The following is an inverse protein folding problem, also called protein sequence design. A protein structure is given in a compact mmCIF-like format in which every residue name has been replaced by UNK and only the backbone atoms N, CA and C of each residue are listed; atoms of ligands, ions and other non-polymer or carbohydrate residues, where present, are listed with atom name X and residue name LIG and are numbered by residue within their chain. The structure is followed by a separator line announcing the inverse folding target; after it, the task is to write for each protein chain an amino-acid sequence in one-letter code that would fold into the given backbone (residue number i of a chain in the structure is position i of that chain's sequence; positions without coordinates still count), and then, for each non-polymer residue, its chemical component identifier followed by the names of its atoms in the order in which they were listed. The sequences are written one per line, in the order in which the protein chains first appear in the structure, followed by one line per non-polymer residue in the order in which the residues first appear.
data_IF_604614239092
#
_entry.id   IF_604614239092
#
_cell.length_a   1.000
_cell.length_b   1.000
_cell.length_c   1.000
_cell.angle_alpha   90.00
_cell.angle_beta   90.00
_cell.angle_gamma   90.00
#
_symmetry.space_group_name_H-M   'P 1'
#
loop_
_entity.id
_entity.type
_entity.pdbx_description
1 polymer ?
#
# COMPACT_ATOMS: atom_id res chain seq x y z
N UNK A 1 32.52 65.30 0.78
CA UNK A 1 32.01 65.55 -0.77
C UNK A 1 31.00 64.54 -0.79
N UNK A 2 29.96 65.12 -0.95
CA UNK A 2 29.14 63.95 -1.85
C UNK A 2 27.20 64.66 -2.00
N UNK A 3 27.09 65.26 -3.22
CA UNK A 3 26.55 66.45 -3.42
C UNK A 3 24.69 65.97 -3.46
N UNK A 4 23.74 66.34 -2.31
CA UNK A 4 22.11 65.71 -2.93
C UNK A 4 21.61 66.94 -4.00
N UNK A 5 21.70 66.07 -5.53
CA UNK A 5 20.75 66.56 -6.48
C UNK A 5 19.05 66.46 -6.16
N UNK A 6 18.69 67.44 -5.93
CA UNK A 6 17.29 67.86 -6.08
C UNK A 6 16.67 67.76 -7.42
N UNK A 7 15.72 66.67 -7.92
CA UNK A 7 15.28 67.00 -9.32
C UNK A 7 14.18 67.75 -8.95
N UNK A 8 13.75 68.77 -10.40
CA UNK A 8 13.41 69.79 -10.26
C UNK A 8 11.95 69.92 -10.87
N UNK A 9 10.49 69.54 -10.36
CA UNK A 9 9.26 69.72 -10.66
C UNK A 9 9.28 70.51 -11.93
N UNK A 10 9.18 70.96 -13.17
CA UNK A 10 8.61 71.13 -13.79
C UNK A 10 6.89 70.86 -14.36
N UNK A 11 6.02 71.60 -13.87
CA UNK A 11 4.95 71.49 -13.88
C UNK A 11 4.52 72.20 -15.51
N UNK A 12 4.22 71.33 -16.33
CA UNK A 12 3.55 71.93 -17.66
C UNK A 12 1.95 72.17 -17.53
N UNK A 13 2.61 73.90 -17.45
CA UNK A 13 0.87 74.16 -17.50
C UNK A 13 -0.11 74.02 -18.85
N UNK A 14 -0.72 73.39 -19.23
CA UNK A 14 -1.93 73.36 -20.84
C UNK A 14 -2.65 72.04 -20.73
N UNK A 15 -3.64 72.12 -19.49
CA UNK A 15 -4.71 71.36 -19.89
C UNK A 15 -5.66 71.87 -20.30
N UNK A 16 -6.62 71.33 -20.90
CA UNK A 16 -8.09 72.46 -21.72
C UNK A 16 -8.88 71.94 -20.90
N UNK A 17 -9.73 73.48 -20.12
CA UNK A 17 -10.98 72.91 -19.81
C UNK A 17 -12.06 71.95 -20.45
N UNK A 18 -11.95 70.96 -20.01
CA UNK A 18 -13.22 70.13 -20.59
C UNK A 18 -14.67 71.21 -20.01
N UNK A 19 -15.28 71.65 -20.27
CA UNK A 19 -16.93 72.41 -19.93
C UNK A 19 -17.52 71.20 -20.26
N UNK A 20 -18.60 70.76 -19.79
CA UNK A 20 -19.52 69.96 -19.47
C UNK A 20 -19.98 69.25 -20.54
N UNK A 21 -19.74 68.32 -21.30
CA UNK A 21 -20.99 67.36 -22.40
C UNK A 21 -21.86 66.84 -21.13
N UNK A 22 -22.80 67.20 -21.14
CA UNK A 22 -24.28 66.02 -20.64
C UNK A 22 -23.96 65.31 -21.78
N UNK A 23 -23.87 63.60 -21.13
CA UNK A 23 -23.72 62.49 -21.60
C UNK A 23 -25.56 62.01 -21.69
N UNK A 24 -25.88 62.39 -22.65
CA UNK A 24 -27.23 61.73 -22.99
C UNK A 24 -27.04 60.41 -23.16
N UNK A 25 -27.89 59.82 -22.29
CA UNK A 25 -28.22 58.66 -22.15
C UNK A 25 -28.89 57.90 -23.55
N UNK A 26 -27.60 57.28 -24.39
CA UNK A 26 -27.94 56.39 -25.56
C UNK A 26 -28.47 55.33 -25.11
N UNK A 27 -29.64 54.65 -25.50
CA UNK A 27 -30.28 53.71 -25.43
C UNK A 27 -29.23 52.49 -24.86
N UNK A 28 -29.86 52.02 -23.87
CA UNK A 28 -28.43 50.92 -23.47
C UNK A 28 -29.40 49.79 -23.51
N UNK A 29 -28.75 49.55 -24.62
CA UNK A 29 -28.67 48.09 -25.51
C UNK A 29 -29.00 46.99 -23.80
N UNK A 30 -29.43 46.55 -23.36
CA UNK A 30 -29.81 45.38 -22.22
C UNK A 30 -28.90 44.64 -22.15
N UNK A 31 -27.72 44.77 -21.22
CA UNK A 31 -26.64 44.29 -21.36
C UNK A 31 -27.01 43.49 -19.71
N UNK A 32 -27.03 42.38 -20.14
CA UNK A 32 -27.51 40.95 -18.81
C UNK A 32 -26.10 41.58 -17.67
N UNK A 33 -26.62 41.67 -16.52
CA UNK A 33 -25.72 41.99 -15.79
C UNK A 33 -24.50 40.92 -15.26
N UNK A 34 -23.84 40.76 -15.19
CA UNK A 34 -22.25 40.21 -14.93
C UNK A 34 -21.84 40.10 -13.48
N UNK A 35 -22.58 39.52 -12.43
CA UNK A 35 -22.25 39.27 -11.12
C UNK A 35 -20.55 38.73 -10.71
N UNK A 36 -20.25 38.92 -10.28
CA UNK A 36 -19.18 38.70 -9.43
C UNK A 36 -19.34 37.21 -9.01
N UNK A 37 -18.52 36.23 -9.38
CA UNK A 37 -18.79 34.84 -8.37
C UNK A 37 -19.32 34.76 -6.47
N UNK A 38 -20.02 34.37 -6.18
CA UNK A 38 -20.01 33.91 -4.82
C UNK A 38 -18.77 33.22 -4.19
N UNK A 39 -18.18 33.83 -4.05
CA UNK A 39 -16.69 32.93 -3.17
C UNK A 39 -16.64 33.67 -2.46
N UNK A 40 -15.95 33.34 -1.19
CA UNK A 40 -15.36 33.83 -0.12
C UNK A 40 -13.42 34.34 -0.49
N UNK A 41 -13.28 35.28 0.14
CA UNK A 41 -12.32 36.04 0.11
C UNK A 41 -10.91 35.15 0.18
N UNK A 42 -9.87 35.02 0.18
CA UNK A 42 -8.51 35.30 0.10
C UNK A 42 -7.46 35.14 0.85
N UNK A 43 -7.63 36.09 1.44
CA UNK A 43 -6.61 36.59 2.34
C UNK A 43 -7.07 37.20 4.18
N UNK A 44 -8.57 36.65 4.00
CA UNK A 44 -9.12 36.59 5.15
C UNK A 44 -8.37 35.55 6.52
N UNK A 45 -8.80 35.70 7.97
CA UNK A 45 -8.56 34.75 8.32
C UNK A 45 -9.31 34.08 9.05
N UNK A 46 -10.22 33.89 8.02
CA UNK A 46 -11.60 32.62 8.47
C UNK A 46 -11.70 31.36 8.11
N UNK A 47 -12.08 30.75 8.47
CA UNK A 47 -12.83 29.24 8.03
C UNK A 47 -12.83 29.04 6.78
N UNK A 48 -13.83 30.00 6.18
CA UNK A 48 -13.93 30.02 4.91
C UNK A 48 -13.27 30.18 3.82
N UNK A 49 -12.24 31.56 4.40
CA UNK A 49 -11.06 31.33 3.30
C UNK A 49 -10.10 30.30 3.62
N UNK A 50 -9.91 29.02 4.66
CA UNK A 50 -9.11 28.80 4.85
C UNK A 50 -9.60 27.34 3.80
N UNK A 51 -10.77 27.07 3.77
CA UNK A 51 -11.31 26.39 2.74
C UNK A 51 -11.13 26.35 0.95
N UNK A 52 -10.94 27.74 0.83
CA UNK A 52 -11.07 28.41 -0.49
C UNK A 52 -9.38 28.13 -1.26
N UNK A 53 -8.46 28.52 0.15
CA UNK A 53 -7.31 28.56 -0.02
C UNK A 53 -6.62 26.75 -0.48
N UNK A 54 -7.35 25.93 0.49
CA UNK A 54 -7.31 24.34 -0.07
C UNK A 54 -7.82 23.91 -1.05
N UNK A 55 -8.99 24.95 -2.09
CA UNK A 55 -9.91 23.92 -3.13
C UNK A 55 -8.83 24.46 -4.12
N UNK A 56 -8.33 26.21 -4.12
CA UNK A 56 -7.44 26.33 -4.63
C UNK A 56 -5.46 25.76 -5.28
N UNK A 57 -5.36 25.62 -3.52
CA UNK A 57 -4.33 24.64 -3.64
C UNK A 57 -4.68 22.67 -4.33
N UNK A 58 -5.65 22.34 -4.36
CA UNK A 58 -6.19 21.45 -5.14
C UNK A 58 -5.98 21.33 -6.50
N UNK A 59 -7.10 22.40 -6.71
CA UNK A 59 -6.73 22.77 -8.57
C UNK A 59 -5.49 23.00 -9.05
N UNK A 60 -4.36 23.38 -8.18
CA UNK A 60 -3.02 23.32 -8.66
C UNK A 60 -2.53 22.14 -8.58
N UNK A 61 -2.59 21.25 -8.02
CA UNK A 61 -2.25 19.71 -7.90
C UNK A 61 -2.86 18.67 -8.79
N UNK A 62 -3.91 19.15 -9.00
CA UNK A 62 -4.54 18.55 -10.17
C UNK A 62 -3.90 18.50 -11.41
N UNK A 63 -3.77 20.03 -11.82
CA UNK A 63 -3.07 20.47 -13.02
C UNK A 63 -1.90 20.05 -13.25
N UNK A 64 -0.89 19.85 -12.51
CA UNK A 64 0.15 19.38 -12.46
C UNK A 64 0.82 18.14 -12.90
N UNK A 65 2.05 17.96 -13.28
CA UNK A 65 2.63 16.35 -13.59
C UNK A 65 2.44 15.26 -12.60
N UNK A 66 2.70 14.28 -12.89
CA UNK A 66 2.51 13.31 -11.41
C UNK A 66 4.04 13.88 -10.84
N UNK A 67 5.30 13.91 -11.10
CA UNK A 67 6.29 14.47 -10.39
C UNK A 67 6.13 15.26 -9.22
N UNK A 68 5.54 16.51 -9.65
CA UNK A 68 4.94 17.51 -8.96
C UNK A 68 3.91 17.80 -8.20
N UNK A 69 3.27 16.53 -8.69
CA UNK A 69 1.65 16.28 -7.52
C UNK A 69 2.54 15.80 -6.82
N UNK A 70 3.15 14.89 -6.39
CA UNK A 70 3.75 13.57 -5.54
C UNK A 70 4.91 14.62 -4.56
N UNK A 71 6.11 15.98 -5.37
CA UNK A 71 6.63 16.83 -4.67
C UNK A 71 5.16 17.94 -3.79
N UNK A 72 4.75 18.23 -4.59
CA UNK A 72 3.60 19.55 -4.02
C UNK A 72 2.41 18.27 -2.51
N UNK A 73 2.23 17.41 -2.64
CA UNK A 73 1.79 16.62 -1.75
C UNK A 73 2.27 15.98 -0.42
N UNK A 74 4.16 15.54 -0.64
CA UNK A 74 4.57 15.12 0.65
C UNK A 74 5.39 16.64 1.09
N UNK A 75 5.41 17.57 0.69
CA UNK A 75 6.42 18.99 0.82
C UNK A 75 5.95 19.50 2.27
N UNK A 76 4.74 19.57 2.80
CA UNK A 76 4.76 19.81 4.28
C UNK A 76 4.48 18.77 4.84
N UNK A 77 5.64 18.58 5.75
CA UNK A 77 6.04 18.43 7.10
C UNK A 77 5.65 18.67 8.44
N UNK A 78 4.72 17.80 8.97
CA UNK A 78 3.98 17.40 9.97
C UNK A 78 4.04 16.44 10.76
N UNK A 79 4.02 16.28 12.20
CA UNK A 79 4.20 15.26 12.55
C UNK A 79 3.14 14.49 12.62
N UNK A 80 3.69 13.42 12.29
CA UNK A 80 2.78 12.14 11.42
C UNK A 80 2.87 10.77 12.31
N UNK A 81 1.66 10.01 12.09
CA UNK A 81 1.94 8.80 12.69
C UNK A 81 2.81 7.51 12.14
N UNK A 82 3.93 7.18 12.72
CA UNK A 82 4.19 5.60 11.85
C UNK A 82 3.74 4.89 12.18
N UNK A 83 3.60 3.73 11.03
CA UNK A 83 2.75 2.91 11.34
C UNK A 83 3.68 1.46 10.90
N UNK A 84 4.32 0.57 11.45
CA UNK A 84 5.19 -0.19 11.07
C UNK A 84 4.47 -1.79 11.48
N UNK A 85 4.54 -2.08 9.92
CA UNK A 85 3.99 -3.78 9.03
C UNK A 85 4.19 -4.65 10.16
N UNK A 86 5.55 -4.69 10.68
CA UNK A 86 6.11 -5.87 11.88
C UNK A 86 5.71 -4.97 13.30
N UNK A 87 4.75 -4.90 13.96
CA UNK A 87 4.13 -4.63 14.78
C UNK A 87 4.42 -5.15 16.46
N UNK A 88 4.77 -5.03 16.89
CA UNK A 88 4.62 -5.57 18.64
C UNK A 88 2.76 -5.36 19.36
N UNK A 89 2.15 -4.43 18.57
CA UNK A 89 0.42 -3.95 19.55
C UNK A 89 -0.31 -5.31 18.91
N UNK A 90 -1.42 -5.64 20.50
CA UNK A 90 -2.18 -6.52 20.06
C UNK A 90 -3.11 -5.99 19.29
N UNK A 91 -4.04 -7.13 18.75
CA UNK A 91 -5.00 -6.64 18.11
C UNK A 91 -4.85 -5.45 16.83
N UNK A 92 -3.28 -5.39 16.43
CA UNK A 92 -3.38 -3.98 15.69
C UNK A 92 -3.89 -4.22 14.38
N UNK A 93 -4.55 -5.82 13.92
CA UNK A 93 -4.62 -5.80 11.85
C UNK A 93 -6.29 -5.12 12.11
N UNK A 94 -6.58 -4.87 13.17
CA UNK A 94 -8.39 -4.10 13.14
C UNK A 94 -8.11 -2.77 13.10
N UNK A 95 -7.23 -2.13 13.89
CA UNK A 95 -6.63 -0.77 13.69
C UNK A 95 -6.12 -0.43 12.78
N UNK A 96 -5.47 -1.56 11.71
CA UNK A 96 -5.02 -1.10 10.74
C UNK A 96 -6.00 -1.13 9.82
N UNK A 97 -6.90 -2.02 9.47
CA UNK A 97 -7.71 -1.99 8.80
C UNK A 97 -9.00 -0.73 8.92
N UNK A 98 -9.06 -0.23 9.84
CA UNK A 98 -9.63 1.20 10.69
C UNK A 98 -8.62 2.35 9.79
N UNK A 99 -7.23 2.31 9.60
CA UNK A 99 -6.62 3.44 9.17
C UNK A 99 -6.23 3.43 8.00
N UNK A 100 -7.00 2.10 7.02
CA UNK A 100 -6.89 2.69 5.81
C UNK A 100 -7.98 1.84 4.92
N UNK A 101 -8.85 2.17 5.75
CA UNK A 101 -10.53 1.31 5.07
C UNK A 101 -10.42 0.28 4.49
N UNK A 102 -9.85 -0.84 5.28
CA UNK A 102 -9.59 -2.20 4.63
C UNK A 102 -10.41 -3.16 5.51
N UNK A 103 -11.52 -3.89 4.40
CA UNK A 103 -12.06 -4.91 4.86
C UNK A 103 -11.48 -6.39 4.75
N UNK A 104 -11.31 -7.15 5.95
CA UNK A 104 -10.26 -8.71 6.02
C UNK A 104 -11.03 -9.76 5.65
N UNK A 105 -11.30 -10.33 4.67
CA UNK A 105 -11.60 -11.69 4.13
C UNK A 105 -11.12 -12.93 4.53
N UNK A 106 -11.37 -13.97 4.71
CA UNK A 106 -10.30 -15.26 5.39
C UNK A 106 -10.77 -15.91 4.45
N UNK A 107 -9.98 -16.81 3.59
CA UNK A 107 -9.25 -17.36 2.86
C UNK A 107 -9.05 -16.15 1.35
N UNK A 108 -8.74 -17.25 0.20
CA UNK A 108 -8.34 -16.19 -1.27
C UNK A 108 -9.48 -15.79 -1.95
N UNK A 109 -8.90 -15.30 -2.97
CA UNK A 109 -9.98 -14.77 -4.28
C UNK A 109 -10.44 -15.75 -4.56
N UNK A 110 -11.90 -16.03 -4.77
CA UNK A 110 -11.93 -17.24 -6.06
C UNK A 110 -11.35 -17.34 -7.51
N UNK A 111 -10.57 -16.68 -7.61
CA UNK A 111 -9.62 -16.51 -8.73
C UNK A 111 -8.73 -17.60 -8.20
N UNK A 112 -8.29 -17.99 -7.15
CA UNK A 112 -7.65 -19.66 -6.41
C UNK A 112 -7.88 -20.36 -6.29
N UNK A 113 -9.56 -20.25 -6.30
CA UNK A 113 -10.52 -21.58 -5.77
C UNK A 113 -11.28 -22.17 -6.53
N UNK A 114 -11.51 -21.84 -8.01
CA UNK A 114 -12.16 -21.79 -9.11
C UNK A 114 -12.13 -23.50 -9.43
N UNK A 115 -10.58 -23.68 -9.06
CA UNK A 115 -10.55 -25.25 -9.60
C UNK A 115 -11.10 -26.46 -8.37
N UNK A 116 -11.78 -26.25 -7.83
CA UNK A 116 -12.63 -27.20 -6.70
C UNK A 116 -13.76 -26.87 -7.19
N UNK A 117 -15.06 -26.73 -8.42
CA UNK A 117 -16.23 -26.79 -8.42
C UNK A 117 -16.20 -27.47 -9.60
N UNK A 118 -15.11 -27.63 -10.53
CA UNK A 118 -15.37 -28.28 -12.00
C UNK A 118 -15.38 -29.82 -12.09
N UNK A 119 -15.23 -30.46 -10.57
CA UNK A 119 -15.45 -32.01 -10.48
C UNK A 119 -16.75 -31.78 -9.59
N UNK A 120 -17.61 -32.30 -9.95
CA UNK A 120 -18.78 -32.78 -9.62
C UNK A 120 -18.66 -34.74 -10.00
N UNK A 121 -18.50 -35.54 -9.02
CA UNK A 121 -18.48 -36.70 -9.03
C UNK A 121 -20.05 -37.11 -9.12
N UNK A 122 -20.64 -37.62 -10.88
CA UNK A 122 -22.37 -38.33 -10.44
C UNK A 122 -21.33 -39.75 -9.57
N UNK A 123 -21.49 -39.90 -8.67
CA UNK A 123 -21.39 -41.37 -7.86
C UNK A 123 -20.65 -41.45 -6.78
N UNK A 124 -20.88 -41.75 -5.82
CA UNK A 124 -19.88 -41.72 -4.50
C UNK A 124 -18.80 -42.67 -4.43
N UNK A 125 -17.90 -42.03 -3.96
CA UNK A 125 -16.32 -42.16 -2.77
C UNK A 125 -15.35 -40.89 -2.68
N UNK A 126 -15.35 -40.86 -1.74
CA UNK A 126 -14.55 -40.31 -1.40
C UNK A 126 -13.27 -40.39 -0.91
N UNK A 127 -12.66 -40.05 -1.91
CA UNK A 127 -10.73 -39.90 -1.71
C UNK A 127 -10.34 -38.86 -1.12
N UNK A 128 -9.55 -38.89 -0.42
CA UNK A 128 -8.52 -37.89 0.29
C UNK A 128 -7.38 -37.34 -0.94
N UNK A 129 -7.71 -36.61 -1.24
CA UNK A 129 -6.87 -35.87 -2.70
C UNK A 129 -7.24 -35.14 -3.57
N UNK A 130 -8.34 -34.84 -3.48
CA UNK A 130 -9.03 -33.65 -4.33
C UNK A 130 -7.52 -32.66 -4.47
N UNK A 131 -6.09 -32.62 -5.06
CA UNK A 131 -5.32 -31.37 -5.27
C UNK A 131 -5.99 -30.09 -5.81
N UNK A 132 -5.66 -29.39 -4.99
CA UNK A 132 -5.10 -28.26 -6.05
C UNK A 132 -4.34 -28.21 -7.31
N UNK A 133 -4.86 -28.00 -8.62
CA UNK A 133 -4.45 -27.74 -9.80
C UNK A 133 -3.93 -26.32 -9.93
N UNK A 134 -2.78 -26.11 -10.39
CA UNK A 134 -1.96 -25.23 -10.99
C UNK A 134 -2.15 -24.84 -12.22
N UNK A 135 -3.29 -23.70 -12.25
CA UNK A 135 -3.36 -23.31 -13.81
C UNK A 135 -2.11 -23.66 -15.15
N UNK A 136 -2.30 -24.10 -16.23
CA UNK A 136 -0.93 -23.79 -17.05
C UNK A 136 0.41 -24.70 -16.38
N UNK A 137 0.53 -25.29 -15.60
CA UNK A 137 1.69 -26.19 -14.69
C UNK A 137 1.24 -27.87 -15.00
N UNK A 138 1.66 -28.58 -16.31
CA UNK A 138 1.62 -29.79 -15.93
C UNK A 138 2.40 -30.95 -14.80
N UNK A 139 1.83 -31.74 -14.35
CA UNK A 139 2.28 -32.86 -13.47
C UNK A 139 4.07 -32.96 -13.00
N UNK A 140 4.25 -33.15 -14.54
CA UNK A 140 5.82 -33.21 -14.86
C UNK A 140 6.62 -32.09 -14.10
N UNK A 141 6.41 -30.64 -14.96
CA UNK A 141 6.99 -29.58 -14.47
C UNK A 141 6.64 -29.17 -12.97
N UNK A 142 5.30 -29.51 -12.41
CA UNK A 142 5.35 -29.35 -11.23
C UNK A 142 6.80 -30.01 -10.21
N UNK A 143 6.59 -31.69 -10.57
CA UNK A 143 7.66 -32.26 -10.22
C UNK A 143 9.10 -31.96 -10.24
N UNK A 144 9.41 -31.45 -11.14
CA UNK A 144 10.55 -30.56 -10.92
C UNK A 144 10.56 -29.27 -10.60
N UNK A 145 9.57 -28.37 -10.57
CA UNK A 145 9.49 -27.40 -9.27
C UNK A 145 9.78 -27.83 -7.68
N UNK A 146 8.89 -28.72 -7.66
CA UNK A 146 8.65 -29.40 -6.50
C UNK A 146 10.45 -30.05 -5.71
N UNK A 147 11.10 -30.93 -6.92
CA UNK A 147 12.62 -31.03 -6.48
C UNK A 147 13.67 -29.88 -6.50
N UNK A 148 13.51 -29.15 -7.09
CA UNK A 148 14.00 -27.51 -6.18
C UNK A 148 13.80 -27.04 -5.46
N UNK A 149 12.38 -27.08 -5.02
CA UNK A 149 11.62 -26.41 -3.69
C UNK A 149 12.70 -27.64 -2.57
N UNK A 150 12.57 -28.51 -2.72
CA UNK A 150 13.45 -29.96 -1.53
C UNK A 150 15.05 -29.64 -1.81
N UNK A 151 15.41 -29.18 -3.09
CA UNK A 151 16.94 -29.40 -3.37
C UNK A 151 17.60 -27.56 -2.19
N UNK A 152 16.42 -26.83 -2.28
CA UNK A 152 16.74 -25.25 -1.59
C UNK A 152 16.78 -25.50 -0.49
N UNK A 153 15.84 -26.49 0.36
CA UNK A 153 15.60 -26.45 1.78
C UNK A 153 16.69 -27.40 1.92
N UNK A 154 17.20 -28.46 1.53
CA UNK A 154 18.34 -29.20 1.78
C UNK A 154 19.82 -28.24 2.26
N UNK A 155 19.27 -27.15 0.58
CA UNK A 155 20.83 -26.51 0.62
C UNK A 155 21.32 -25.59 1.89
N UNK A 156 19.82 -25.04 2.30
CA UNK A 156 20.41 -24.03 3.39
C UNK A 156 19.93 -24.87 5.37
N UNK A 157 19.18 -25.84 5.11
CA UNK A 157 19.03 -26.16 6.35
C UNK A 157 20.31 -27.33 6.80
N UNK A 158 20.64 -28.50 5.27
CA UNK A 158 21.70 -29.07 5.57
C UNK A 158 23.03 -29.21 5.39
N UNK A 159 23.06 -28.74 4.16
CA UNK A 159 24.68 -29.00 3.31
C UNK A 159 25.01 -27.43 3.55
N UNK A 160 24.65 -26.48 3.71
CA UNK A 160 25.33 -24.81 3.87
C UNK A 160 25.58 -25.47 5.51
N UNK A 161 27.19 -24.79 5.41
CA UNK A 161 27.62 -24.39 7.24
C UNK A 161 27.10 -23.33 7.50
N UNK A 162 26.64 -23.27 8.25
CA UNK A 162 26.40 -21.59 8.68
C UNK A 162 26.76 -21.83 10.27
N UNK A 163 27.18 -20.67 10.40
CA UNK A 163 27.82 -20.14 11.96
C UNK A 163 26.79 -20.10 12.90
N UNK A 164 26.78 -20.15 14.24
CA UNK A 164 25.50 -19.98 14.86
C UNK A 164 25.52 -18.43 14.79
N UNK A 165 24.24 -18.23 14.90
CA UNK A 165 23.66 -16.84 14.72
C UNK A 165 23.26 -16.80 15.98
N UNK A 166 23.21 -14.93 16.15
CA UNK A 166 23.21 -14.92 17.63
C UNK A 166 20.96 -14.79 17.44
N UNK A 167 20.86 -15.03 18.77
CA UNK A 167 19.35 -15.24 19.19
C UNK A 167 18.70 -13.98 18.46
N UNK A 168 19.16 -13.03 18.26
CA UNK A 168 18.20 -11.82 17.88
C UNK A 168 18.53 -11.47 16.38
N UNK A 169 19.41 -12.50 15.44
CA UNK A 169 19.77 -12.32 13.93
C UNK A 169 19.28 -14.23 13.49
N UNK A 170 18.27 -14.89 14.01
CA UNK A 170 18.47 -15.92 13.53
C UNK A 170 17.83 -16.00 12.62
N UNK A 171 16.45 -15.39 12.51
CA UNK A 171 15.24 -15.41 11.02
C UNK A 171 16.36 -14.80 10.21
N UNK A 172 16.85 -14.18 10.49
CA UNK A 172 17.54 -13.14 9.16
C UNK A 172 18.62 -13.96 8.56
N UNK A 173 19.66 -14.13 9.35
CA UNK A 173 20.81 -15.02 8.85
C UNK A 173 20.45 -16.39 8.53
N UNK A 174 19.63 -17.11 8.98
CA UNK A 174 19.20 -18.53 8.68
C UNK A 174 18.09 -18.72 7.36
N UNK A 175 16.51 -17.92 7.75
CA UNK A 175 15.82 -18.07 6.97
C UNK A 175 15.86 -16.94 5.89
N UNK A 176 16.82 -15.75 5.68
CA UNK A 176 16.92 -14.97 5.15
C UNK A 176 17.15 -15.53 4.17
N UNK A 177 18.33 -16.12 3.69
CA UNK A 177 18.84 -16.74 2.61
C UNK A 177 18.11 -17.58 1.81
N UNK A 178 17.42 -18.79 2.76
CA UNK A 178 16.73 -19.85 2.67
C UNK A 178 15.36 -19.05 1.42
N UNK A 179 15.02 -17.87 1.85
CA UNK A 179 13.74 -16.98 1.22
C UNK A 179 14.34 -16.39 -0.01
N UNK A 180 15.31 -16.06 0.20
CA UNK A 180 16.05 -15.07 -1.26
C UNK A 180 16.45 -16.11 -2.37
N UNK A 181 17.06 -17.64 -1.95
CA UNK A 181 17.02 -18.62 -2.66
C UNK A 181 15.81 -18.86 -3.45
N UNK A 182 15.13 -19.45 -2.61
CA UNK A 182 13.57 -20.06 -3.18
C UNK A 182 12.84 -18.93 -4.14
N UNK A 183 12.94 -17.69 -3.75
CA UNK A 183 12.26 -16.96 -4.72
C UNK A 183 12.86 -16.82 -6.20
N UNK A 184 14.46 -16.54 -6.12
CA UNK A 184 15.29 -16.81 -7.10
C UNK A 184 15.02 -17.62 -8.10
N UNK A 185 15.29 -18.85 -7.47
CA UNK A 185 14.96 -19.96 -8.62
C UNK A 185 13.29 -20.19 -8.82
N UNK A 186 12.46 -19.78 -8.03
CA UNK A 186 11.20 -20.05 -8.75
C UNK A 186 10.58 -19.19 -9.87
N UNK A 187 10.88 -17.75 -9.17
CA UNK A 187 10.58 -16.83 -10.64
C UNK A 187 11.80 -17.01 -11.64
N UNK A 188 12.80 -17.61 -11.68
CA UNK A 188 13.94 -18.12 -12.93
C UNK A 188 13.03 -19.37 -13.11
N UNK A 189 12.33 -20.35 -12.59
CA UNK A 189 12.38 -21.55 -13.07
C UNK A 189 10.73 -21.86 -14.18
N UNK A 190 9.95 -20.77 -12.92
CA UNK A 190 8.49 -20.04 -13.44
C UNK A 190 8.27 -19.65 -14.60
N UNK A 191 9.44 -18.37 -14.92
CA UNK A 191 9.60 -18.17 -16.22
C UNK A 191 9.35 -18.72 -17.53
N UNK A 192 9.46 -19.90 -17.61
CA UNK A 192 9.61 -21.00 -18.47
C UNK A 192 7.51 -21.39 -19.04
N UNK A 193 7.16 -20.95 -18.44
CA UNK A 193 5.46 -21.09 -18.09
C UNK A 193 4.60 -19.76 -17.91
N UNK A 194 4.97 -18.62 -17.13
CA UNK A 194 4.57 -17.46 -17.03
C UNK A 194 5.77 -16.68 -18.17
N UNK A 195 5.49 -15.70 -18.72
CA UNK A 195 6.91 -14.94 -19.68
C UNK A 195 6.65 -13.73 -18.99
N UNK A 196 5.83 -13.15 -18.05
CA UNK A 196 5.80 -12.09 -17.40
C UNK A 196 6.96 -11.88 -16.27
N UNK A 197 7.72 -13.15 -16.02
CA UNK A 197 8.50 -13.40 -14.78
C UNK A 197 10.12 -13.06 -15.55
N UNK A 198 10.25 -13.24 -16.36
CA UNK A 198 11.42 -13.06 -17.27
C UNK A 198 11.77 -11.50 -17.85
N UNK A 199 10.05 -10.84 -17.98
CA UNK A 199 10.58 -8.88 -18.01
C UNK A 199 10.42 -8.50 -16.24
N UNK A 200 10.20 -9.78 -15.17
CA UNK A 200 9.92 -8.78 -14.12
C UNK A 200 11.54 -8.16 -14.11
N UNK A 201 11.37 -7.08 -12.12
CA UNK A 201 12.69 -7.09 -11.65
C UNK A 201 12.23 -7.54 -10.15
N UNK A 202 13.49 -8.40 -9.87
CA UNK A 202 13.40 -9.00 -8.55
C UNK A 202 14.40 -7.69 -7.62
N UNK A 203 13.88 -6.88 -6.55
CA UNK A 203 15.07 -6.31 -6.11
C UNK A 203 14.51 -6.79 -4.43
N UNK A 204 16.24 -7.04 -4.12
CA UNK A 204 16.58 -7.14 -2.55
C UNK A 204 16.38 -6.42 -1.61
N UNK A 205 15.69 -6.53 -0.64
CA UNK A 205 15.31 -5.55 0.49
C UNK A 205 15.02 -4.23 -0.11
N UNK A 206 13.86 -4.09 -0.63
CA UNK A 206 13.91 -2.91 -1.17
C UNK A 206 13.18 -1.55 -0.16
N UNK A 207 12.96 -0.47 -0.18
CA UNK A 207 12.27 0.63 0.56
C UNK A 207 10.96 0.66 0.37
N UNK A 208 9.97 0.67 0.76
CA UNK A 208 8.39 0.53 0.88
C UNK A 208 7.75 1.83 1.48
N UNK A 209 7.47 2.74 0.83
CA UNK A 209 6.73 3.99 1.57
C UNK A 209 5.74 4.57 0.97
N UNK A 210 4.63 4.57 2.41
CA UNK A 210 2.95 5.68 1.84
C UNK A 210 3.19 6.47 3.00
N UNK A 211 2.46 7.58 2.35
CA UNK A 211 2.03 8.75 2.61
C UNK A 211 0.74 9.07 2.64
N UNK A 212 -0.25 8.88 3.59
CA UNK A 212 -1.86 9.44 3.47
C UNK A 212 -2.52 10.10 4.66
N UNK A 213 -3.91 10.66 4.67
CA UNK A 213 -4.47 11.01 5.43
C UNK A 213 -5.69 10.50 6.17
N UNK A 214 -6.02 10.23 7.10
CA UNK A 214 -7.40 9.15 7.56
C UNK A 214 -7.74 10.34 8.71
N UNK A 215 -8.99 10.82 8.48
CA UNK A 215 -9.90 11.26 10.01
C UNK A 215 -8.91 12.31 10.54
N UNK A 216 -9.94 13.11 11.47
CA UNK A 216 -9.28 14.24 11.96
C UNK A 216 -9.38 14.29 13.39
N UNK A 217 -8.75 15.27 13.85
CA UNK A 217 -8.83 15.48 15.72
C UNK A 217 -8.31 17.02 16.04
N UNK A 218 -9.19 17.62 17.23
CA UNK A 218 -8.91 18.48 17.74
C UNK A 218 -7.52 18.23 18.75
N UNK A 219 -6.78 19.59 18.57
CA UNK A 219 -5.81 19.54 19.31
C UNK A 219 -5.88 20.22 20.68
N UNK A 220 -5.63 19.38 21.58
CA UNK A 220 -5.71 18.76 22.98
C UNK A 220 -5.23 20.14 23.91
N UNK A 221 -3.85 20.10 23.47
CA UNK A 221 -3.12 21.18 24.03
C UNK A 221 -1.86 21.69 23.66
N UNK A 222 -1.73 23.17 24.19
CA UNK A 222 -0.45 24.13 23.35
C UNK A 222 -1.12 25.03 23.01
N UNK A 223 -0.22 25.74 21.69
CA UNK A 223 -0.82 27.12 21.34
C UNK A 223 -1.66 26.89 20.15
N UNK A 224 -2.26 25.86 19.74
CA UNK A 224 -3.26 25.51 18.80
C UNK A 224 -4.06 24.54 19.08
N UNK A 225 -4.58 24.87 20.42
CA UNK A 225 -5.24 23.59 21.49
C UNK A 225 -6.44 24.26 20.45
N UNK A 226 -7.76 23.40 20.29
CA UNK A 226 -9.37 24.23 19.42
C UNK A 226 -9.07 23.65 18.42
N UNK A 227 -8.03 24.11 17.48
CA UNK A 227 -7.71 23.71 15.68
C UNK A 227 -8.22 22.38 15.37
N UNK A 228 -8.72 21.93 14.51
CA UNK A 228 -8.67 20.44 13.64
C UNK A 228 -7.31 20.85 12.56
N UNK A 229 -7.08 19.43 13.02
CA UNK A 229 -5.89 19.02 12.18
C UNK A 229 -6.33 17.40 11.24
N UNK A 230 -5.95 17.15 10.68
CA UNK A 230 -5.59 16.37 9.64
C UNK A 230 -5.06 15.10 10.47
N UNK A 231 -5.05 13.79 10.76
CA UNK A 231 -4.54 13.05 11.41
C UNK A 231 -3.84 12.22 9.74
N UNK A 232 -2.51 11.91 10.37
CA UNK A 232 -1.56 11.83 9.21
C UNK A 232 -0.89 10.60 9.36
N UNK A 233 -0.47 10.05 8.43
CA UNK A 233 0.18 8.30 8.42
C UNK A 233 1.26 8.28 7.62
N UNK A 234 2.24 7.36 8.00
CA UNK A 234 3.33 7.01 7.22
C UNK A 234 3.49 5.74 7.57
N UNK A 235 3.40 4.86 6.35
CA UNK A 235 4.17 3.25 6.79
C UNK A 235 5.68 3.34 5.94
N UNK A 236 6.69 2.83 6.70
CA UNK A 236 8.30 2.55 6.19
C UNK A 236 8.10 0.86 6.11
N UNK A 237 8.01 0.60 5.12
CA UNK A 237 8.70 -1.08 5.08
C UNK A 237 9.77 -1.45 4.24
N UNK A 238 9.90 -2.71 4.74
CA UNK A 238 11.38 -3.46 3.55
C UNK A 238 11.05 -4.91 3.68
N UNK A 239 10.08 -4.94 3.01
CA UNK A 239 10.03 -6.71 2.62
C UNK A 239 11.46 -7.00 1.86
N UNK A 240 11.81 -8.34 2.53
CA UNK A 240 13.06 -9.45 1.80
C UNK A 240 13.16 -9.22 0.51
N UNK A 241 12.04 -9.46 0.08
CA UNK A 241 12.10 -9.36 -1.65
C UNK A 241 10.63 -8.85 -2.40
N UNK A 242 11.10 -7.79 -3.18
CA UNK A 242 9.51 -7.84 -4.22
C UNK A 242 10.14 -8.01 -5.48
N UNK A 243 8.90 -8.25 -6.27
CA UNK A 243 8.59 -8.91 -7.66
C UNK A 243 8.04 -7.74 -8.22
N UNK A 244 8.46 -6.86 -9.58
CA UNK A 244 8.11 -5.93 -9.81
C UNK A 244 7.38 -5.92 -11.25
N UNK A 245 6.42 -5.88 -12.47
CA UNK A 245 5.90 -6.12 -13.47
C UNK A 245 6.07 -4.24 -14.00
N UNK A 246 6.04 -5.19 -15.21
CA UNK A 246 5.90 -3.91 -16.72
C UNK A 246 4.28 -3.22 -16.43
N UNK A 247 3.38 -4.60 -16.53
CA UNK A 247 1.60 -4.60 -16.88
C UNK A 247 1.15 -5.15 -15.15
N UNK A 248 0.09 -4.41 -15.03
CA UNK A 248 -0.59 -4.97 -14.39
C UNK A 248 -1.70 -5.90 -13.40
N UNK A 249 -1.11 -6.44 -12.50
CA UNK A 249 -2.18 -8.00 -12.22
C UNK A 249 -3.78 -7.44 -12.45
N UNK A 250 -4.67 -8.27 -12.75
CA UNK A 250 -5.81 -8.30 -13.14
C UNK A 250 -6.18 -8.30 -11.70
N UNK A 251 -7.57 -7.48 -11.75
CA UNK A 251 -8.36 -7.34 -10.36
C UNK A 251 -9.11 -8.91 -9.82
N UNK A 252 -9.07 -8.72 -8.42
CA UNK A 252 -9.55 -10.19 -7.99
C UNK A 252 -11.11 -9.80 -7.72
N UNK A 253 -11.71 -8.41 -8.18
CA UNK A 253 -12.83 -8.13 -7.71
C UNK A 253 -13.28 -7.14 -8.53
N UNK A 254 -14.60 -6.55 -8.73
CA UNK A 254 -15.48 -5.59 -9.75
C UNK A 254 -14.97 -4.44 -8.51
N UNK A 255 -14.49 -3.44 -9.03
CA UNK A 255 -14.19 -2.26 -8.15
C UNK A 255 -15.66 -1.59 -6.96
N UNK A 256 -16.51 -1.82 -7.51
CA UNK A 256 -18.09 -1.72 -6.84
C UNK A 256 -18.46 -2.79 -5.86
N UNK A 257 -17.42 -3.73 -6.02
CA UNK A 257 -18.19 -4.96 -5.40
C UNK A 257 -18.55 -4.74 -4.09
N UNK A 258 -19.99 -4.66 -3.35
CA UNK A 258 -20.55 -4.70 -1.54
C UNK A 258 -19.81 -5.61 -1.01
N UNK A 259 -18.49 -6.11 -0.75
CA UNK A 259 -18.60 -7.16 0.09
C UNK A 259 -19.17 -6.97 1.48
N UNK A 260 -19.84 -8.23 2.02
CA UNK A 260 -20.51 -8.29 3.51
C UNK A 260 -19.11 -7.58 4.44
N UNK A 261 -18.24 -8.04 4.32
CA UNK A 261 -17.57 -7.63 5.65
C UNK A 261 -16.81 -6.48 5.70
N UNK A 262 -17.49 -5.88 7.09
CA UNK A 262 -17.26 -4.60 7.79
C UNK A 262 -15.56 -4.19 7.77
N UNK A 263 -15.71 -2.76 7.44
CA UNK A 263 -14.35 -1.89 8.18
C UNK A 263 -14.65 -2.21 9.97
N UNK A 264 -13.21 -2.45 10.30
CA UNK A 264 -13.73 -2.33 12.17
C UNK A 264 -13.75 -0.40 12.38
N UNK A 265 -15.07 0.22 13.18
CA UNK A 265 -14.78 1.99 13.74
C UNK A 265 -13.75 1.87 14.63
N UNK A 266 -12.62 2.22 15.30
CA UNK A 266 -12.12 2.36 16.01
C UNK A 266 -12.52 4.33 16.74
N UNK A 267 -13.62 4.28 17.59
CA UNK A 267 -13.41 5.71 18.40
C UNK A 267 -12.11 6.25 18.80
N UNK A 268 -11.30 5.14 19.45
CA UNK A 268 -10.53 5.93 20.14
C UNK A 268 -9.47 6.27 18.67
N UNK A 269 -8.52 7.03 19.98
CA UNK A 269 -7.33 7.83 19.15
C UNK A 269 -6.07 6.87 18.59
N UNK A 270 -5.64 7.13 18.04
CA UNK A 270 -4.25 6.30 17.80
C UNK A 270 -3.39 6.20 18.47
N UNK A 271 -2.44 6.95 19.80
CA UNK A 271 -1.94 6.78 20.24
C UNK A 271 -2.20 6.16 21.92
N UNK A 272 -3.73 5.32 21.70
CA UNK A 272 -4.09 4.20 22.45
C UNK A 272 -3.20 3.02 22.14
N UNK A 273 -2.74 2.65 21.11
CA UNK A 273 -1.99 2.10 19.93
C UNK A 273 -0.44 2.35 20.49
N UNK A 274 0.34 1.53 20.30
CA UNK A 274 1.72 1.94 20.90
C UNK A 274 2.42 2.55 19.72
N UNK A 275 1.81 3.22 18.70
CA UNK A 275 1.87 4.21 17.85
C UNK A 275 2.33 5.68 18.43
N UNK A 276 3.82 6.45 17.61
CA UNK A 276 4.27 7.35 18.01
C UNK A 276 4.16 8.43 16.64
N UNK A 277 4.32 9.63 17.40
CA UNK A 277 3.96 10.96 16.07
C UNK A 277 5.26 10.97 16.12
N UNK A 278 6.02 11.02 14.48
CA UNK A 278 6.87 11.95 14.41
C UNK A 278 6.92 12.94 13.33
N UNK A 279 8.06 13.19 12.66
CA UNK A 279 8.55 14.75 11.73
C UNK A 279 9.30 14.32 11.14
N UNK A 280 9.40 14.21 10.13
CA UNK A 280 10.38 13.95 9.00
C UNK A 280 9.76 14.07 7.59
N UNK A 281 10.92 13.69 6.23
CA UNK A 281 10.22 13.97 5.00
C UNK A 281 9.30 13.04 4.72
N UNK A 282 8.40 13.39 4.11
CA UNK A 282 6.83 12.41 3.71
C UNK A 282 7.91 11.58 2.12
N UNK A 283 7.36 10.17 2.50
CA UNK A 283 8.29 9.38 1.45
C UNK A 283 6.90 8.61 0.54
N UNK A 284 6.56 8.24 -0.66
CA UNK A 284 5.69 7.51 -1.30
C UNK A 284 6.53 7.10 -2.19
N UNK A 285 7.30 5.90 -2.02
CA UNK A 285 8.18 5.28 -3.06
C UNK A 285 7.85 3.76 -2.64
N UNK A 286 7.72 3.32 -4.42
CA UNK A 286 7.38 1.82 -4.91
C UNK A 286 8.57 0.71 -4.70
N UNK A 287 9.58 1.10 -4.34
CA UNK A 287 10.85 0.64 -4.24
C UNK A 287 12.18 1.30 -5.50
N UNK A 288 11.45 2.03 -6.43
CA UNK A 288 12.31 2.27 -7.84
C UNK A 288 11.54 3.86 -7.67
N UNK A 289 12.20 4.73 -8.39
CA UNK A 289 11.94 6.01 -9.07
C UNK A 289 11.24 6.07 -10.11
N UNK A 290 10.00 7.12 -10.07
CA UNK A 290 8.92 7.24 -10.99
C UNK A 290 9.10 6.94 -12.71
N UNK A 291 10.57 6.89 -12.74
CA UNK A 291 11.27 7.05 -14.06
C UNK A 291 11.27 5.34 -14.94
N UNK A 292 11.20 4.46 -13.59
CA UNK A 292 10.94 3.00 -13.89
C UNK A 292 10.06 2.57 -14.85
N UNK A 293 10.09 1.87 -15.76
CA UNK A 293 9.20 1.35 -16.59
C UNK A 293 8.21 0.33 -15.77
N UNK A 294 9.16 -0.47 -15.07
CA UNK A 294 8.83 -1.61 -13.98
C UNK A 294 7.69 -1.14 -13.01
N UNK A 295 6.57 -0.48 -12.85
CA UNK A 295 6.02 0.29 -11.68
C UNK A 295 5.01 -0.41 -11.20
N UNK A 296 4.58 -1.68 -11.40
CA UNK A 296 3.58 -1.82 -10.81
C UNK A 296 4.33 -3.32 -9.88
N UNK A 297 3.80 -3.74 -8.94
CA UNK A 297 3.74 -5.16 -7.70
C UNK A 297 2.97 -5.96 -8.47
N UNK A 298 4.13 -6.94 -8.33
CA UNK A 298 3.32 -8.38 -8.27
C UNK A 298 3.49 -9.29 -7.18
N UNK A 299 4.39 -9.44 -6.41
CA UNK A 299 4.22 -10.45 -5.45
C UNK A 299 5.11 -9.51 -4.15
N UNK A 300 5.34 -9.37 -3.11
CA UNK A 300 6.09 -9.39 -1.74
C UNK A 300 6.59 -10.78 -0.91
N UNK A 301 7.98 -10.59 -0.45
CA UNK A 301 8.15 -12.00 0.33
C UNK A 301 8.43 -10.84 1.42
N UNK A 302 7.85 -11.33 2.95
CA UNK A 302 8.17 -10.57 3.98
C UNK A 302 8.61 -12.08 5.45
N UNK A 303 9.62 -11.57 5.72
CA UNK A 303 10.12 -12.57 6.50
C UNK A 303 10.17 -12.31 7.93
N UNK A 304 9.03 -13.04 8.79
CA UNK A 304 9.04 -12.84 10.25
C UNK A 304 9.97 -12.67 11.40
N UNK A 305 10.75 -12.02 11.99
CA UNK A 305 11.48 -11.42 12.48
C UNK A 305 11.37 -11.94 14.05
N UNK A 306 12.90 -12.35 14.50
CA UNK A 306 12.73 -12.73 15.89
C UNK A 306 11.92 -12.61 16.67
N UNK A 307 11.75 -11.21 17.15
CA UNK A 307 11.01 -10.98 18.11
C UNK A 307 9.49 -11.41 18.17
N UNK A 308 8.63 -11.50 16.78
CA UNK A 308 7.81 -11.90 16.93
C UNK A 308 7.52 -13.89 16.52
N UNK A 309 8.76 -14.64 16.64
CA UNK A 309 8.75 -15.65 15.89
C UNK A 309 7.45 -16.64 16.94
N UNK A 310 6.60 -18.03 16.72
CA UNK A 310 6.03 -18.74 17.28
C UNK A 310 6.33 -18.63 18.48
N UNK A 311 7.51 -19.44 18.63
CA UNK A 311 7.97 -19.96 20.19
C UNK A 311 8.10 -18.39 20.90
N UNK A 312 8.57 -17.71 20.57
CA UNK A 312 8.31 -16.65 21.31
C UNK A 312 7.37 -15.66 21.90
N UNK A 313 6.66 -15.90 20.72
CA UNK A 313 5.17 -15.48 21.43
C UNK A 313 4.34 -16.62 21.80
N UNK A 314 4.64 -17.79 21.74
CA UNK A 314 3.86 -18.76 22.85
C UNK A 314 4.61 -18.62 24.34
N UNK A 315 6.04 -18.51 24.43
CA UNK A 315 6.36 -18.44 25.72
C UNK A 315 6.17 -17.09 26.60
N UNK A 316 5.33 -16.14 25.26
CA UNK A 316 5.01 -14.76 25.94
C UNK A 316 3.20 -15.05 26.54
N UNK A 317 2.65 -16.15 26.29
CA UNK A 317 1.24 -16.40 26.39
C UNK A 317 0.22 -15.28 25.75
N UNK A 318 1.24 -14.91 23.81
CA UNK A 318 0.78 -14.51 23.02
C UNK A 318 0.44 -15.62 21.74
N UNK A 319 0.38 -16.87 21.74
CA UNK A 319 -0.08 -17.62 20.57
C UNK A 319 -0.82 -17.19 19.70
N UNK A 320 -2.19 -16.45 20.09
CA UNK A 320 -3.35 -15.93 19.95
C UNK A 320 -3.20 -14.71 18.46
N UNK A 321 -1.90 -14.14 18.96
CA UNK A 321 -1.70 -12.72 18.79
C UNK A 321 -0.50 -12.86 17.33
N UNK A 322 -0.18 -14.26 17.16
CA UNK A 322 0.17 -14.65 15.53
C UNK A 322 -0.28 -14.03 14.15
N UNK A 323 -1.39 -14.62 14.17
CA UNK A 323 -2.09 -14.57 13.04
C UNK A 323 -2.55 -13.27 13.05
N UNK A 324 -2.89 -12.54 14.05
CA UNK A 324 -2.66 -10.81 13.95
C UNK A 324 -1.81 -10.28 13.53
N UNK A 325 -0.73 -10.62 13.91
CA UNK A 325 0.34 -10.45 13.32
C UNK A 325 0.54 -9.95 12.28
N UNK A 326 0.61 -11.25 11.33
CA UNK A 326 0.72 -11.56 9.88
C UNK A 326 -0.41 -10.56 9.17
N UNK A 327 -1.48 -10.84 9.69
CA UNK A 327 -2.31 -10.05 8.95
C UNK A 327 -2.34 -8.33 9.22
N UNK A 328 -1.93 -8.00 10.28
CA UNK A 328 -1.41 -6.34 9.83
C UNK A 328 -0.33 -6.15 9.10
N UNK A 329 0.08 -7.08 9.40
CA UNK A 329 2.18 -6.99 8.36
C UNK A 329 1.64 -6.96 6.51
N UNK A 330 0.83 -8.08 6.66
CA UNK A 330 0.26 -8.07 5.33
C UNK A 330 -0.86 -6.56 4.60
N UNK A 331 -1.64 -6.79 5.61
CA UNK A 331 -2.32 -5.58 5.32
C UNK A 331 -1.81 -4.03 4.98
N UNK A 332 -0.58 -3.87 5.83
CA UNK A 332 0.25 -2.50 6.14
C UNK A 332 1.41 -2.65 4.99
N UNK A 333 1.80 -4.05 4.47
CA UNK A 333 2.89 -3.78 3.55
C UNK A 333 1.84 -3.44 1.91
N UNK A 334 0.94 -4.23 1.95
CA UNK A 334 0.12 -4.14 0.89
C UNK A 334 -0.71 -2.84 0.47
N UNK A 335 -1.20 -2.45 1.70
CA UNK A 335 -1.52 -1.08 1.45
C UNK A 335 -0.32 -0.11 1.11
N UNK A 336 0.69 -0.16 1.66
CA UNK A 336 1.33 0.93 1.20
C UNK A 336 1.99 0.99 -0.36
N UNK A 337 2.17 -0.66 -0.35
CA UNK A 337 2.74 -0.57 -1.84
C UNK A 337 1.80 -0.31 -3.00
N UNK A 338 0.61 -0.69 -2.86
CA UNK A 338 -0.98 -0.75 -3.94
C UNK A 338 -0.82 1.00 -4.10
N UNK A 339 -1.09 1.44 -2.63
CA UNK A 339 -0.89 3.33 -2.31
C UNK A 339 -0.23 3.73 -3.32
N UNK A 340 1.40 3.36 -2.80
CA UNK A 340 2.33 3.89 -3.60
C UNK A 340 2.05 3.89 -5.12
N UNK A 341 1.78 2.61 -5.66
CA UNK A 341 2.02 2.66 -7.21
C UNK A 341 0.64 3.50 -7.68
N UNK A 342 -0.52 3.33 -7.02
CA UNK A 342 -1.13 4.22 -7.60
C UNK A 342 -1.16 5.95 -7.46
N UNK A 343 -0.31 6.18 -6.62
CA UNK A 343 0.27 7.34 -6.05
C UNK A 343 1.33 8.04 -7.92
N UNK A 344 1.95 7.08 -7.89
CA UNK A 344 2.57 6.67 -9.28
C UNK A 344 2.13 6.94 -10.39
N UNK A 345 0.90 6.37 -10.66
CA UNK A 345 -0.14 6.47 -11.91
C UNK A 345 -0.47 8.00 -12.18
N UNK A 346 -0.76 9.18 -10.50
CA UNK A 346 -1.04 10.66 -10.75
C UNK A 346 -2.57 10.20 -9.46
N UNK A 347 -3.01 8.83 -9.23
CA UNK A 347 -4.43 9.05 -8.16
C UNK A 347 -3.83 9.00 -6.84
N UNK A 348 -4.85 10.07 -6.36
CA UNK A 348 -4.69 10.53 -4.88
C UNK A 348 -5.67 10.74 -4.09
N UNK A 349 -5.75 11.10 -2.82
CA UNK A 349 -7.17 11.10 -1.71
C UNK A 349 -8.27 12.19 -2.53
N UNK A 350 -7.80 13.11 -3.49
CA UNK A 350 -9.35 14.05 -4.32
C UNK A 350 -9.33 13.52 -5.75
N UNK A 351 -8.20 12.45 -6.68
CA UNK A 351 -8.82 11.84 -7.81
C UNK A 351 -8.35 10.52 -7.15
N UNK A 352 -9.46 9.85 -7.18
CA UNK A 352 -9.33 8.79 -6.72
C UNK A 352 -8.96 7.77 -8.02
N UNK A 353 -9.09 6.50 -7.45
CA UNK A 353 -8.44 5.34 -8.67
C UNK A 353 -10.07 4.56 -9.06
N UNK A 354 -9.39 5.02 -10.67
CA UNK A 354 -10.21 4.40 -11.52
C UNK A 354 -10.66 2.53 -12.12
N UNK A 355 -9.57 2.65 -11.38
CA UNK A 355 -9.38 1.27 -11.65
C UNK A 355 -8.61 0.44 -10.23
N UNK A 356 -8.71 -0.37 -9.93
CA UNK A 356 -8.24 -1.36 -8.68
C UNK A 356 -6.89 -1.45 -9.03
N UNK A 357 -5.66 -1.43 -8.09
CA UNK A 357 -4.86 -1.97 -8.34
C UNK A 357 -4.67 -3.22 -6.74
N UNK A 358 -3.63 -4.17 -7.35
CA UNK A 358 -3.74 -5.02 -7.05
C UNK A 358 -2.40 -5.78 -6.50
N UNK A 359 -2.15 -6.18 -5.56
CA UNK A 359 -1.11 -6.83 -5.33
C UNK A 359 -0.78 -8.20 -4.19
N UNK A 360 0.04 -8.99 -4.16
CA UNK A 360 -0.26 -9.84 -4.17
C UNK A 360 1.21 -9.80 -2.37
N UNK A 361 1.16 -10.90 -1.19
CA UNK A 361 2.28 -11.02 -0.36
C UNK A 361 2.23 -12.64 0.54
N UNK A 362 3.52 -12.61 0.47
CA UNK A 362 3.53 -13.61 1.03
C UNK A 362 4.54 -13.67 2.61
N UNK A 363 4.15 -14.05 3.75
CA UNK A 363 4.81 -13.88 5.05
C UNK A 363 5.36 -15.41 5.48
N UNK A 364 6.40 -15.40 5.81
CA UNK A 364 6.81 -16.63 6.45
C UNK A 364 7.98 -16.30 7.53
N UNK A 365 7.97 -17.55 8.62
CA UNK A 365 9.04 -17.72 9.40
C UNK A 365 10.01 -18.64 8.88
N UNK A 366 9.98 -19.11 8.24
CA UNK A 366 11.00 -20.64 7.11
C UNK A 366 10.02 -21.79 7.13
N UNK A 367 9.18 -22.23 8.56
CA UNK A 367 8.65 -23.37 8.07
C UNK A 367 6.97 -23.11 7.35
N UNK A 368 6.43 -21.87 8.51
CA UNK A 368 5.11 -21.73 7.95
C UNK A 368 4.61 -20.12 7.10
N UNK A 369 4.06 -20.30 5.67
CA UNK A 369 3.53 -19.72 4.80
C UNK A 369 1.87 -19.01 4.90
N UNK A 370 2.29 -17.73 5.18
CA UNK A 370 0.45 -16.86 5.15
C UNK A 370 0.65 -16.22 4.06
N UNK A 371 -0.39 -16.58 2.81
CA UNK A 371 -0.83 -16.09 1.69
C UNK A 371 -1.51 -14.86 2.26
N UNK A 372 -1.42 -13.72 1.53
CA UNK A 372 -2.43 -12.58 1.38
C UNK A 372 -2.30 -11.93 -0.26
N UNK A 373 -3.69 -11.56 -0.59
CA UNK A 373 -4.19 -10.55 -1.43
C UNK A 373 -4.85 -9.20 -1.39
N UNK A 374 -4.57 -7.92 -1.88
CA UNK A 374 -4.96 -7.29 -1.60
C UNK A 374 -5.48 -6.10 -2.67
N UNK A 375 -6.11 -5.29 -2.62
CA UNK A 375 -7.04 -4.75 -3.71
C UNK A 375 -7.49 -3.83 -3.13
N UNK A 376 -6.66 -2.42 -3.77
CA UNK A 376 -6.84 -1.18 -3.37
C UNK A 376 -7.72 -0.76 -4.20
N UNK A 377 -8.85 -0.02 -3.61
CA UNK A 377 -10.31 -0.04 -4.57
C UNK A 377 -10.41 1.68 -4.55
N UNK A 378 -9.93 2.23 -3.20
CA UNK A 378 -10.13 3.47 -2.77
C UNK A 378 -8.85 4.37 -2.13
N UNK A 379 -8.25 5.86 -2.80
CA UNK A 379 -7.39 6.39 -1.69
C UNK A 379 -8.08 7.60 -1.37
N UNK A 380 -9.55 7.73 -1.78
CA UNK A 380 -10.08 8.56 -1.20
C UNK A 380 -10.43 8.51 0.56
N UNK A 381 -9.71 8.54 1.36
CA UNK A 381 -9.31 8.46 2.86
C UNK A 381 -9.60 9.92 3.82
N UNK A 382 -9.66 10.91 3.03
CA UNK A 382 -9.84 12.24 3.93
C UNK A 382 -11.01 12.85 4.37
N UNK A 383 -11.48 13.09 5.19
CA UNK A 383 -12.83 13.29 5.91
C UNK A 383 -14.11 13.79 4.78
N UNK A 384 -13.31 14.65 3.96
CA UNK A 384 -13.57 15.21 2.65
C UNK A 384 -13.95 14.36 1.77
N UNK A 385 -13.71 13.32 1.65
CA UNK A 385 -13.52 12.41 0.20
C UNK A 385 -14.27 11.37 0.69
N UNK A 386 -13.92 10.68 2.06
CA UNK A 386 -14.78 9.38 2.76
C UNK A 386 -16.27 9.89 2.70
N UNK A 387 -16.83 10.60 3.09
CA UNK A 387 -18.11 10.86 3.56
C UNK A 387 -19.40 10.60 2.64
N UNK A 388 -19.09 10.11 1.31
CA UNK A 388 -19.47 9.86 0.40
C UNK A 388 -19.37 8.95 -0.44
N UNK A 389 -18.36 8.10 0.13
CA UNK A 389 -17.54 7.08 -0.73
C UNK A 389 -17.96 5.71 -0.05
N UNK A 390 -18.58 5.01 -0.69
CA UNK A 390 -19.30 3.41 -0.39
C UNK A 390 -17.95 2.30 -0.22
N UNK A 391 -16.94 2.56 -1.36
CA UNK A 391 -15.92 2.12 -1.59
C UNK A 391 -14.69 1.53 -0.80
N UNK A 392 -14.61 0.42 -0.13
CA UNK A 392 -13.59 0.00 0.86
C UNK A 392 -12.46 -1.02 -0.61
N UNK A 393 -11.24 -1.14 0.89
CA UNK A 393 -10.19 -2.03 0.35
C UNK A 393 -10.50 -2.78 1.03
N UNK A 394 -10.29 -4.10 0.21
CA UNK A 394 -10.05 -5.48 0.47
C UNK A 394 -8.97 -6.30 0.56
N UNK A 395 -8.94 -6.93 1.47
CA UNK A 395 -7.27 -8.20 2.22
C UNK A 395 -7.85 -9.47 2.46
N UNK A 396 -8.02 -10.40 1.45
CA UNK A 396 -8.00 -11.62 1.35
C UNK A 396 -6.36 -12.14 2.16
N UNK A 397 -6.71 -13.27 3.13
CA UNK A 397 -5.59 -13.96 3.52
C UNK A 397 -6.01 -15.22 4.37
N UNK A 398 -5.09 -16.17 4.00
CA UNK A 398 -5.26 -17.74 4.64
C UNK A 398 -4.79 -17.71 6.04
N UNK A 399 -4.99 -18.96 7.04
CA UNK A 399 -4.37 -18.82 8.10
C UNK A 399 -3.03 -19.27 7.84
N UNK A 400 -1.74 -19.16 8.54
CA UNK A 400 -0.77 -19.94 7.89
C UNK A 400 -0.22 -21.69 7.91
N UNK A 401 0.13 -21.73 7.37
CA UNK A 401 0.42 -23.40 6.70
C UNK A 401 1.68 -23.62 6.81
N UNK A 402 2.06 -25.25 7.06
CA UNK A 402 3.25 -25.46 7.36
C UNK A 402 3.65 -25.87 5.87
N UNK A 403 4.51 -25.63 5.45
CA UNK A 403 5.27 -25.75 4.14
C UNK A 403 6.07 -27.53 4.06
N UNK A 404 7.06 -27.59 5.25
CA UNK A 404 7.75 -28.97 5.24
C UNK A 404 7.49 -29.21 7.06
N UNK A 405 7.94 -30.34 7.73
CA UNK A 405 8.24 -30.94 8.97
C UNK A 405 9.33 -30.54 9.58
N UNK A 406 10.24 -30.71 9.30
CA UNK A 406 12.03 -31.04 9.44
C UNK A 406 12.30 -31.55 7.99
N UNK A 407 13.61 -31.62 8.19
CA UNK A 407 14.92 -31.80 7.89
C UNK A 407 15.67 -32.65 8.58
N UNK A 408 15.38 -34.13 8.28
CA UNK A 408 16.24 -35.20 8.86
C UNK A 408 16.67 -35.96 8.27
N UNK A 409 18.20 -36.46 8.34
CA UNK A 409 19.34 -37.51 7.78
C UNK A 409 19.70 -36.83 6.18
N UNK A 410 19.45 -35.36 5.98
CA UNK A 410 19.62 -35.50 4.63
C UNK A 410 18.58 -35.40 3.64
N UNK A 411 17.12 -35.74 4.49
CA UNK A 411 16.04 -35.86 4.07
C UNK A 411 14.43 -34.57 4.23
N UNK A 412 14.04 -33.56 3.65
CA UNK A 412 12.34 -33.22 3.85
C UNK A 412 11.57 -34.32 4.77
N UNK A 413 11.04 -33.56 5.68
CA UNK A 413 10.10 -34.49 6.13
C UNK A 413 8.79 -33.80 5.68
N UNK A 414 7.76 -34.48 5.49
CA UNK A 414 6.19 -33.59 5.22
C UNK A 414 5.89 -32.92 4.51
N UNK A 415 7.24 -32.89 3.61
CA UNK A 415 7.01 -31.49 2.11
C UNK A 415 5.15 -31.15 2.10
N UNK A 416 4.70 -30.18 2.40
CA UNK A 416 3.23 -30.24 1.85
C UNK A 416 3.26 -29.59 0.55
N UNK A 417 2.56 -30.27 -0.49
CA UNK A 417 2.40 -30.01 -1.92
C UNK A 417 1.31 -28.75 -2.12
N UNK A 418 0.30 -29.15 -1.37
CA UNK A 418 -0.88 -27.63 -1.71
C UNK A 418 -0.15 -26.13 -1.23
N UNK A 419 0.39 -26.26 0.00
CA UNK A 419 1.40 -25.14 -0.10
C UNK A 419 2.25 -24.77 -1.09
N UNK A 420 2.87 -25.63 -1.50
CA UNK A 420 3.53 -25.55 -2.45
C UNK A 420 2.93 -24.84 -3.99
N UNK A 421 1.68 -25.69 -4.11
CA UNK A 421 0.31 -25.45 -5.24
C UNK A 421 0.33 -23.85 -4.81
N UNK A 422 -0.20 -23.74 -4.09
CA UNK A 422 -0.38 -22.39 -3.39
C UNK A 422 0.28 -21.07 -4.15
N UNK A 423 2.10 -21.19 -3.80
CA UNK A 423 3.11 -20.50 -3.38
C UNK A 423 2.93 -20.67 -5.05
N UNK A 424 3.13 -21.07 -6.13
CA UNK A 424 3.20 -21.43 -7.49
C UNK A 424 1.75 -20.70 -7.89
N UNK A 425 0.71 -20.91 -8.08
CA UNK A 425 -0.58 -19.77 -8.45
C UNK A 425 0.29 -18.80 -7.69
N UNK A 426 0.52 -17.92 -7.33
CA UNK A 426 0.95 -16.82 -6.82
C UNK A 426 1.87 -16.09 -7.90
N UNK A 427 2.91 -17.11 -8.08
CA UNK A 427 3.78 -16.64 -9.27
C UNK A 427 3.06 -16.67 -10.58
N UNK A 428 2.06 -17.58 -10.75
CA UNK A 428 1.48 -18.20 -12.13
C UNK A 428 0.61 -16.59 -12.09
N UNK A 429 0.04 -15.99 -11.36
CA UNK A 429 -0.54 -14.86 -12.09
C UNK A 429 -0.36 -13.92 -12.55
N UNK A 430 -0.84 -13.83 -14.18
CA UNK A 430 -0.49 -13.05 -14.62
C UNK A 430 -1.55 -11.46 -15.19
N UNK A 431 -1.41 -10.78 -16.00
CA UNK A 431 -2.32 -9.71 -15.93
C UNK A 431 -3.52 -9.73 -17.74
#
# INVERSE_FOLDING_TARGET
MAARLKLSLLVSQNLPRFRGQRLIHSEVGVKEPAYPPIVASLTAKSTSAKRRRAEERVKLICASPVAEKLSMITKIQRMKFIIYPQTFARNADRWYQHFTKTAYVSGLPETFTVDQTNQTPEDGELSPGSGVVVPGLDGEAFTELRSLVNFVILQEHHYRKKRRASIFRNQIQNVGPFLRSLVTVLTHSVAKYNPIMLHSSLDISPQVSHYWRRGERIIPKGHRRGNLEPTRFQIDDRPIIQIRTTQQLPQFAPLEASYTAEVPEIKLAPNVLPLFRRQYQNYVFTGTKLSDPICYGHTQFHLVPDGYHRDRMAKKNQSDQVEVFLRSNGLASLFAWTGAQAMYQGFWDREDVTRPFVSQAVITDGHFFSFFCYQLNTLALSVEMDANNPRKNILWGTESLRLFDDVQDGEVVGLNDDVLKLLLQFFMNRP
#
